data_IF_580790754691
#
_entry.id   IF_580790754691
#
_cell.length_a   1.000
_cell.length_b   1.000
_cell.length_c   1.000
_cell.angle_alpha   90.00
_cell.angle_beta   90.00
_cell.angle_gamma   90.00
#
_symmetry.space_group_name_H-M   'P 1'
#
loop_
_entity.id
_entity.type
_entity.pdbx_description
1 polymer ?
#
# COMPACT_ATOMS: atom_id res chain seq x y z
N UNK A 1 -11.35 -6.34 15.88
CA UNK A 1 -9.81 -5.82 15.56
C UNK A 1 -10.32 -4.15 15.55
N UNK A 2 -9.58 -3.71 16.03
CA UNK A 2 -9.81 -1.85 16.39
C UNK A 2 -8.95 -1.49 15.22
N UNK A 3 -9.27 -0.58 14.22
CA UNK A 3 -8.79 -0.10 13.11
C UNK A 3 -7.77 0.96 13.02
N UNK A 4 -6.87 0.67 12.31
CA UNK A 4 -4.76 1.24 12.75
C UNK A 4 -5.17 2.74 12.73
N UNK A 5 -6.11 3.24 11.58
CA UNK A 5 -6.23 4.52 11.44
C UNK A 5 -6.66 5.35 12.34
N UNK A 6 -7.38 4.92 13.16
CA UNK A 6 -8.61 5.44 14.10
C UNK A 6 -8.48 5.13 15.41
N UNK A 7 -7.64 4.07 16.08
CA UNK A 7 -7.48 3.63 17.57
C UNK A 7 -5.98 3.67 17.95
N UNK A 8 -4.97 4.13 16.98
CA UNK A 8 -3.49 3.74 16.89
C UNK A 8 -3.34 5.20 17.90
N UNK A 9 -2.39 5.29 19.48
CA UNK A 9 -2.54 6.42 19.78
C UNK A 9 -2.11 7.66 19.23
N UNK A 10 -1.33 7.82 18.14
CA UNK A 10 -0.52 8.34 17.34
C UNK A 10 -1.85 9.30 16.17
N UNK A 11 -2.32 7.92 15.72
CA UNK A 11 -3.26 8.46 14.94
C UNK A 11 -4.39 9.31 15.70
N UNK A 12 -4.98 9.17 16.79
CA UNK A 12 -5.75 10.06 17.41
C UNK A 12 -5.11 11.27 18.26
N UNK A 13 -4.04 11.29 18.52
CA UNK A 13 -3.26 12.28 18.58
C UNK A 13 -3.07 13.34 17.41
N UNK A 14 -2.88 12.34 15.95
CA UNK A 14 -2.43 13.63 14.96
C UNK A 14 -4.20 14.37 14.33
N UNK A 15 -5.29 13.05 14.51
CA UNK A 15 -6.88 13.59 14.37
C UNK A 15 -7.55 14.59 14.79
N UNK A 16 -6.75 14.69 16.76
CA UNK A 16 -7.04 15.85 17.69
C UNK A 16 -6.28 17.14 16.96
N UNK A 17 -5.13 16.71 17.07
CA UNK A 17 -4.46 18.04 16.69
C UNK A 17 -4.83 18.53 15.60
N UNK A 18 -5.04 18.25 14.45
CA UNK A 18 -5.56 18.68 13.40
C UNK A 18 -6.97 19.56 13.57
N UNK A 19 -7.81 18.80 14.60
CA UNK A 19 -9.39 19.54 14.74
C UNK A 19 -10.30 18.86 14.07
N UNK A 20 -10.01 17.62 13.53
CA UNK A 20 -10.62 16.98 13.18
C UNK A 20 -11.17 15.55 14.24
N UNK A 21 -11.67 15.86 15.11
CA UNK A 21 -12.11 15.29 16.52
C UNK A 21 -13.89 14.89 15.92
N UNK A 22 -14.51 15.95 15.33
CA UNK A 22 -15.61 15.98 15.12
C UNK A 22 -16.55 14.96 13.81
N UNK A 23 -15.65 14.14 12.77
CA UNK A 23 -15.75 13.11 12.07
C UNK A 23 -15.99 11.87 12.74
N UNK A 24 -15.50 11.44 13.93
CA UNK A 24 -15.83 10.45 14.68
C UNK A 24 -16.97 10.11 15.71
N UNK A 25 -17.71 11.10 16.14
CA UNK A 25 -18.87 11.63 17.10
C UNK A 25 -19.89 10.87 16.47
N UNK A 26 -20.38 9.53 16.52
CA UNK A 26 -21.78 8.72 15.35
C UNK A 26 -21.23 8.33 14.31
N UNK A 27 -19.78 8.03 14.14
CA UNK A 27 -19.75 6.87 12.34
C UNK A 27 -19.49 5.57 13.58
N UNK A 28 -20.14 4.80 13.42
CA UNK A 28 -19.79 3.05 14.23
C UNK A 28 -18.39 2.92 14.09
N UNK A 29 -18.13 2.36 15.01
CA UNK A 29 -16.19 2.11 15.26
C UNK A 29 -15.61 0.77 13.95
N UNK A 30 -16.60 0.41 12.88
CA UNK A 30 -16.17 -0.68 12.19
C UNK A 30 -15.81 -0.24 10.62
N UNK A 31 -16.04 1.58 10.76
CA UNK A 31 -16.25 1.82 9.09
C UNK A 31 -15.08 2.87 8.99
N UNK A 32 -13.97 2.76 8.79
CA UNK A 32 -13.03 3.42 8.67
C UNK A 32 -12.68 3.82 7.00
N UNK A 33 -13.13 2.71 5.88
CA UNK A 33 -13.26 2.75 4.78
C UNK A 33 -14.64 3.84 4.07
N UNK A 34 -15.78 3.60 5.01
CA UNK A 34 -16.92 4.69 4.86
C UNK A 34 -16.83 6.30 5.66
N UNK A 35 -15.84 6.17 6.58
CA UNK A 35 -15.04 7.84 6.85
C UNK A 35 -14.79 8.40 5.99
N UNK A 36 -13.58 7.56 5.49
CA UNK A 36 -12.69 8.17 4.16
C UNK A 36 -13.24 8.17 2.90
N UNK A 37 -14.36 7.75 2.66
CA UNK A 37 -15.22 7.64 1.64
C UNK A 37 -15.53 8.99 1.65
N UNK A 38 -16.58 9.29 2.82
CA UNK A 38 -17.16 10.45 2.87
C UNK A 38 -16.36 12.17 2.95
N UNK A 39 -15.30 11.81 3.97
CA UNK A 39 -14.17 12.57 4.16
C UNK A 39 -13.96 12.94 2.93
N UNK A 40 -12.81 12.22 1.76
CA UNK A 40 -12.78 12.29 0.09
C UNK A 40 -14.14 13.16 -0.61
N UNK A 41 -15.19 12.67 -0.14
CA UNK A 41 -16.53 12.81 -1.07
C UNK A 41 -16.77 14.98 -0.70
N UNK A 42 -16.72 15.06 0.57
CA UNK A 42 -16.96 16.17 1.24
C UNK A 42 -15.44 17.34 0.85
N UNK A 43 -14.25 16.92 0.38
CA UNK A 43 -13.02 17.60 -0.14
C UNK A 43 -13.17 17.62 -1.52
N UNK A 44 -13.30 19.22 -1.54
CA UNK A 44 -13.41 19.74 -3.26
C UNK A 44 -11.84 19.86 -3.64
N UNK A 45 -10.79 20.37 -2.95
CA UNK A 45 -9.66 21.06 -2.88
C UNK A 45 -8.92 19.65 -2.85
N UNK A 46 -8.33 19.68 -3.66
CA UNK A 46 -6.75 18.92 -4.25
C UNK A 46 -5.56 18.77 -2.96
N UNK A 47 -5.35 19.95 -2.42
CA UNK A 47 -4.36 19.97 -1.24
C UNK A 47 -4.90 19.44 0.21
N UNK A 48 -6.27 19.29 0.30
CA UNK A 48 -6.80 18.79 1.11
C UNK A 48 -6.66 17.41 1.43
N UNK A 49 -6.88 16.85 -0.32
CA UNK A 49 -6.56 15.40 -0.25
C UNK A 49 -5.50 14.79 -0.57
N UNK A 50 -4.65 15.53 -0.65
CA UNK A 50 -3.07 15.51 -0.56
C UNK A 50 -2.96 15.54 1.23
N UNK A 51 -3.18 16.56 2.12
CA UNK A 51 -2.72 16.43 3.50
C UNK A 51 -3.42 15.17 3.91
N UNK A 52 -4.73 14.98 3.77
CA UNK A 52 -5.31 13.94 4.13
C UNK A 52 -4.34 12.64 3.78
N UNK A 53 -3.89 12.30 2.63
CA UNK A 53 -3.25 10.98 2.20
C UNK A 53 -1.93 11.23 2.51
N UNK A 54 -1.49 12.28 2.95
CA UNK A 54 -0.18 12.45 3.80
C UNK A 54 -0.05 12.29 5.07
N UNK A 55 -1.80 12.33 5.77
CA UNK A 55 -1.99 12.07 7.20
C UNK A 55 -1.87 10.38 7.49
N UNK A 56 -2.94 9.71 6.16
CA UNK A 56 -2.70 8.26 6.28
C UNK A 56 -1.31 7.66 6.13
N UNK A 57 -0.55 8.10 5.02
CA UNK A 57 1.07 7.27 4.78
C UNK A 57 1.47 7.60 6.32
N UNK A 58 1.19 8.74 6.83
CA UNK A 58 2.26 9.07 8.49
C UNK A 58 1.37 8.40 9.51
N UNK A 59 0.51 8.06 9.25
CA UNK A 59 -0.42 6.97 10.88
C UNK A 59 -0.11 5.48 10.39
N UNK A 60 0.42 5.30 9.01
CA UNK A 60 0.54 3.40 8.83
C UNK A 60 2.09 3.53 8.93
N UNK A 61 2.87 4.36 8.42
CA UNK A 61 4.27 4.30 8.70
C UNK A 61 4.58 4.65 10.08
N UNK A 62 4.62 5.03 11.18
CA UNK A 62 4.38 5.61 12.28
C UNK A 62 4.17 4.19 13.34
N UNK A 63 3.14 3.22 13.04
CA UNK A 63 2.94 2.14 13.27
C UNK A 63 3.64 1.19 12.53
N UNK A 64 3.97 1.04 11.65
CA UNK A 64 5.36 0.05 11.38
C UNK A 64 6.66 0.30 11.98
N UNK A 65 7.16 1.22 12.14
CA UNK A 65 8.04 2.21 12.95
C UNK A 65 7.67 1.26 14.69
N UNK A 66 6.54 1.85 15.24
CA UNK A 66 6.82 1.11 16.65
C UNK A 66 6.20 -0.12 16.36
N UNK A 67 5.84 -1.15 15.64
CA UNK A 67 5.37 -2.64 15.71
C UNK A 67 6.69 -2.67 15.02
N UNK A 68 7.24 -2.62 13.96
CA UNK A 68 8.51 -3.20 13.76
C UNK A 68 10.03 -2.78 14.52
N UNK A 69 9.81 -1.36 14.85
CA UNK A 69 11.07 -0.85 15.36
C UNK A 69 11.38 -0.64 16.64
N UNK A 70 9.96 -0.64 17.12
CA UNK A 70 9.91 -0.30 18.64
C UNK A 70 10.72 0.97 19.22
N UNK A 71 10.39 1.96 18.06
CA UNK A 71 10.49 3.32 17.96
C UNK A 71 9.02 3.96 18.54
N UNK A 72 9.56 4.95 19.45
CA UNK A 72 8.33 6.00 20.20
C UNK A 72 8.85 7.69 19.54
N UNK A 73 7.26 7.78 18.77
CA UNK A 73 7.57 9.48 18.39
C UNK A 73 6.89 10.11 19.61
N UNK A 74 7.46 11.40 19.73
CA UNK A 74 6.92 12.28 20.48
C UNK A 74 5.92 12.84 19.34
N UNK A 75 4.88 13.53 19.63
CA UNK A 75 4.00 13.81 19.03
C UNK A 75 4.60 15.44 17.65
N UNK A 76 5.46 16.14 18.26
CA UNK A 76 5.95 17.75 17.84
C UNK A 76 7.03 16.90 16.77
N UNK A 77 7.33 15.70 16.91
CA UNK A 77 8.41 15.26 15.94
C UNK A 77 7.61 14.70 14.70
N UNK A 78 6.27 13.91 15.27
CA UNK A 78 5.57 13.80 13.70
C UNK A 78 5.25 14.50 13.30
N UNK A 79 4.63 15.81 13.74
CA UNK A 79 4.10 16.89 13.48
C UNK A 79 4.93 17.87 12.34
N UNK A 80 6.32 17.72 13.02
CA UNK A 80 7.26 18.21 11.82
C UNK A 80 7.44 17.13 10.32
N UNK A 81 6.89 16.10 10.65
CA UNK A 81 7.79 15.46 9.57
C UNK A 81 6.61 15.04 8.73
N UNK A 82 5.44 15.24 9.41
CA UNK A 82 4.32 15.66 8.68
C UNK A 82 4.40 16.58 7.74
N UNK A 83 4.82 18.09 8.66
CA UNK A 83 4.54 19.23 7.62
C UNK A 83 5.59 18.97 6.80
N UNK A 84 6.62 18.50 6.71
CA UNK A 84 7.29 18.61 5.80
C UNK A 84 7.58 17.64 4.72
N UNK A 85 6.70 16.49 5.14
CA UNK A 85 6.07 15.77 3.78
C UNK A 85 5.22 16.10 3.13
N UNK A 86 4.36 16.77 4.14
CA UNK A 86 2.96 17.41 2.94
C UNK A 86 3.36 18.71 1.96
N UNK A 87 4.48 19.45 2.24
CA UNK A 87 5.40 20.23 2.00
C UNK A 87 6.06 19.65 0.00
N UNK A 88 6.36 18.71 0.71
CA UNK A 88 7.17 17.94 -0.75
C UNK A 88 6.09 17.09 -1.42
N UNK A 89 4.98 16.93 -1.43
CA UNK A 89 3.93 16.27 -1.75
C UNK A 89 2.82 17.63 -2.78
N UNK A 90 2.91 18.38 -1.99
CA UNK A 90 1.87 19.81 -2.67
C UNK A 90 2.66 20.52 -3.80
N UNK A 91 4.30 20.55 -3.18
CA UNK A 91 5.36 20.99 -4.56
C UNK A 91 5.45 20.62 -5.66
N UNK A 92 4.93 18.94 -5.75
CA UNK A 92 5.20 18.31 -6.97
C UNK A 92 4.27 18.49 -8.06
N UNK A 93 4.09 18.62 -9.19
CA UNK A 93 3.08 19.04 -10.43
C UNK A 93 2.65 18.12 -10.42
N UNK A 94 1.28 18.14 -10.11
CA UNK A 94 0.33 16.39 -10.66
C UNK A 94 -0.23 16.85 -12.06
N UNK A 95 -0.05 17.75 -12.78
CA UNK A 95 -0.41 17.57 -14.12
C UNK A 95 0.05 16.80 -14.97
N UNK A 96 0.83 15.42 -14.63
CA UNK A 96 1.19 14.18 -15.61
C UNK A 96 0.55 13.27 -14.80
N UNK A 97 -0.86 13.26 -13.95
CA UNK A 97 -1.18 11.93 -13.37
C UNK A 97 -2.29 11.71 -14.14
N UNK A 98 -3.09 11.15 -15.17
CA UNK A 98 -4.31 11.10 -15.37
C UNK A 98 -5.28 10.68 -14.63
N UNK A 99 -5.78 11.49 -14.66
CA UNK A 99 -6.81 11.27 -13.59
C UNK A 99 -7.87 9.91 -13.80
N UNK A 100 -7.67 9.47 -13.01
CA UNK A 100 -8.31 7.78 -13.02
C UNK A 100 -9.40 8.02 -12.07
N UNK A 101 -10.73 8.07 -13.00
CA UNK A 101 -12.13 7.99 -11.95
C UNK A 101 -12.17 6.23 -12.00
N UNK A 102 -11.66 5.31 -10.58
CA UNK A 102 -12.27 4.57 -10.58
C UNK A 102 -13.26 3.80 -10.65
N UNK A 103 -13.78 3.16 -12.11
CA UNK A 103 -14.87 2.80 -11.82
C UNK A 103 -15.29 1.58 -11.19
N UNK A 104 -15.90 0.83 -9.98
CA UNK A 104 -15.96 -0.51 -9.67
C UNK A 104 -16.08 -1.50 -10.76
N UNK A 105 -15.03 -1.61 -11.48
CA UNK A 105 -15.34 -2.82 -12.65
C UNK A 105 -15.28 -3.67 -12.01
N UNK A 106 -16.77 -4.57 -12.49
CA UNK A 106 -16.73 -5.62 -12.82
C UNK A 106 -16.01 -6.48 -13.42
N UNK A 107 -15.84 -7.99 -13.22
CA UNK A 107 -14.29 -8.99 -14.13
C UNK A 107 -14.51 -8.69 -15.53
N UNK A 108 -14.05 -8.03 -16.21
CA UNK A 108 -13.97 -7.81 -17.76
C UNK A 108 -13.54 -8.79 -18.26
N UNK A 109 -13.64 -10.11 -18.55
CA UNK A 109 -12.96 -10.62 -20.02
C UNK A 109 -11.87 -10.28 -20.38
N UNK A 110 -10.87 -10.33 -20.89
CA UNK A 110 -10.22 -9.61 -21.56
C UNK A 110 -10.54 -9.90 -23.09
N UNK A 111 -10.65 -9.06 -23.83
CA UNK A 111 -10.19 -9.23 -25.49
C UNK A 111 -8.95 -8.72 -26.06
N UNK A 112 -8.02 -9.10 -26.05
CA UNK A 112 -6.94 -8.15 -27.39
C UNK A 112 -5.63 -8.10 -26.47
N UNK A 113 -4.65 -8.59 -26.05
CA UNK A 113 -2.79 -8.52 -25.92
C UNK A 113 -3.33 -8.13 -24.74
N UNK A 114 -4.10 -8.08 -23.06
CA UNK A 114 -4.63 -7.95 -22.29
C UNK A 114 -4.00 -7.84 -20.94
N UNK A 115 -2.28 -8.49 -20.73
CA UNK A 115 -1.93 -9.48 -19.91
C UNK A 115 -1.82 -8.38 -18.63
N UNK A 116 -2.52 -8.44 -17.53
CA UNK A 116 -2.68 -7.96 -16.21
C UNK A 116 -0.93 -8.18 -15.70
N UNK A 117 -0.54 -7.32 -15.11
CA UNK A 117 0.81 -6.92 -14.09
C UNK A 117 0.55 -7.25 -12.95
N UNK A 118 0.70 -8.18 -12.63
CA UNK A 118 1.29 -8.69 -11.32
C UNK A 118 2.60 -7.61 -10.06
N UNK A 119 2.58 -6.86 -9.66
CA UNK A 119 3.53 -6.25 -8.67
C UNK A 119 3.56 -7.11 -7.37
N UNK A 120 4.81 -7.12 -7.13
CA UNK A 120 5.18 -8.08 -5.50
C UNK A 120 6.71 -6.79 -4.88
N UNK A 121 6.17 -7.65 -4.06
CA UNK A 121 7.35 -7.10 -3.42
C UNK A 121 7.76 -7.44 -1.70
N UNK A 122 8.71 -8.31 -0.87
CA UNK A 122 9.11 -8.85 0.43
C UNK A 122 10.24 -7.44 1.43
N UNK A 123 9.27 -7.57 1.82
CA UNK A 123 10.28 -7.44 3.51
C UNK A 123 10.90 -8.14 4.36
N UNK A 124 12.02 -8.06 5.08
CA UNK A 124 12.65 -8.44 6.11
C UNK A 124 12.96 -7.79 7.09
N UNK A 125 12.67 -8.62 8.20
CA UNK A 125 13.50 -7.70 9.54
C UNK A 125 14.33 -8.72 10.68
N UNK A 126 15.41 -8.55 10.26
CA UNK A 126 16.15 -8.99 11.52
C UNK A 126 15.62 -9.10 12.76
N UNK A 127 15.31 -10.89 13.26
CA UNK A 127 15.05 -11.02 14.54
C UNK A 127 13.04 -10.98 14.17
N UNK A 128 12.85 -10.96 13.66
CA UNK A 128 11.12 -10.76 13.20
C UNK A 128 10.72 -11.77 12.36
N UNK A 129 9.58 -11.18 12.01
CA UNK A 129 8.80 -12.13 11.12
C UNK A 129 9.05 -11.50 9.64
N UNK A 130 8.69 -11.96 8.19
CA UNK A 130 8.92 -11.25 7.38
C UNK A 130 8.11 -11.34 6.57
N UNK A 131 7.41 -11.12 5.57
CA UNK A 131 6.21 -10.09 4.59
C UNK A 131 6.53 -9.83 3.05
N UNK A 132 5.10 -10.02 2.78
CA UNK A 132 5.10 -9.84 1.45
C UNK A 132 4.19 -9.30 0.79
N UNK A 133 3.84 -8.48 0.71
CA UNK A 133 2.86 -7.77 -0.83
C UNK A 133 2.40 -8.07 -2.05
N UNK A 134 1.42 -8.24 -2.82
CA UNK A 134 1.38 -8.25 -3.82
C UNK A 134 -0.05 -7.43 -4.41
N UNK A 135 -0.24 -6.88 -5.51
CA UNK A 135 -1.11 -6.24 -6.19
C UNK A 135 -1.18 -6.96 -7.88
N UNK A 136 -2.47 -6.88 -8.41
CA UNK A 136 -2.61 -7.45 -9.73
C UNK A 136 -2.87 -6.14 -10.07
N UNK A 137 -2.58 -5.52 -11.55
CA UNK A 137 -2.81 -4.32 -11.98
C UNK A 137 -3.61 -4.92 -13.12
N UNK A 138 -4.85 -4.01 -13.97
CA UNK A 138 -4.68 -3.89 -15.48
C UNK A 138 -3.98 -3.53 -16.28
N UNK A 139 -3.91 -3.68 -17.58
CA UNK A 139 -2.97 -3.29 -18.90
C UNK A 139 -2.40 -1.80 -18.52
N UNK A 140 -3.67 -1.00 -18.45
CA UNK A 140 -3.75 0.29 -17.62
C UNK A 140 -2.96 0.79 -16.41
N UNK A 141 -2.27 -0.21 -15.63
CA UNK A 141 -2.13 -0.28 -14.26
C UNK A 141 -3.07 0.25 -13.29
N UNK A 142 -4.07 0.22 -13.32
CA UNK A 142 -5.39 0.38 -12.52
C UNK A 142 -5.12 -0.88 -11.67
N UNK A 143 -4.92 -1.09 -10.36
CA UNK A 143 -5.52 -1.90 -8.80
C UNK A 143 -6.49 -2.69 -9.30
N UNK A 144 -6.75 -4.03 -9.49
CA UNK A 144 -7.98 -4.78 -9.23
C UNK A 144 -7.68 -5.74 -7.97
N UNK A 145 -6.71 -5.81 -7.69
CA UNK A 145 -6.88 -7.05 -6.45
C UNK A 145 -5.43 -7.31 -5.58
N UNK A 146 -5.18 -6.94 -4.44
CA UNK A 146 -4.07 -6.64 -3.57
C UNK A 146 -4.59 -7.93 -2.59
N UNK A 147 -3.40 -8.57 -2.23
CA UNK A 147 -3.01 -9.28 -1.02
C UNK A 147 -1.61 -9.13 -0.62
N UNK A 148 -1.83 -9.46 1.25
CA UNK A 148 -0.47 -9.64 1.95
C UNK A 148 -0.12 -11.17 2.32
N UNK A 149 0.97 -10.94 2.11
CA UNK A 149 1.79 -13.03 3.23
C UNK A 149 2.49 -12.65 3.92
N UNK A 150 2.58 -13.54 4.92
CA UNK A 150 3.64 -13.73 6.03
C UNK A 150 4.22 -14.98 5.94
N UNK A 151 5.72 -14.79 6.55
CA UNK A 151 6.34 -15.90 6.16
C UNK A 151 6.95 -16.02 7.96
N UNK A 152 7.77 -17.00 8.39
CA UNK A 152 8.36 -17.52 9.21
C UNK A 152 9.88 -16.18 9.25
N UNK A 153 10.77 -16.43 10.09
CA UNK A 153 11.66 -15.13 10.68
C UNK A 153 12.31 -16.00 9.61
N UNK A 154 13.19 -15.26 8.22
CA UNK A 154 13.72 -15.13 7.20
C UNK A 154 15.14 -14.48 7.06
N UNK A 155 16.28 -14.98 7.46
CA UNK A 155 17.20 -14.22 7.74
C UNK A 155 17.75 -13.31 6.19
N UNK A 156 17.30 -13.91 5.00
CA UNK A 156 18.08 -13.59 3.82
C UNK A 156 17.05 -12.64 3.20
N UNK A 157 17.01 -11.57 2.29
CA UNK A 157 15.84 -10.76 1.81
C UNK A 157 15.30 -11.29 1.01
N UNK A 158 16.80 -11.54 -0.20
CA UNK A 158 16.66 -12.39 -1.50
C UNK A 158 15.42 -13.75 -1.65
N UNK A 159 15.39 -14.54 0.04
CA UNK A 159 14.35 -15.82 -0.11
C UNK A 159 13.33 -15.18 0.25
N UNK A 160 13.10 -13.93 1.20
CA UNK A 160 11.45 -13.64 1.19
C UNK A 160 11.21 -13.18 -0.35
N UNK A 161 12.07 -12.59 -1.16
CA UNK A 161 11.19 -11.80 -2.35
C UNK A 161 10.88 -13.00 -3.30
N UNK A 162 11.68 -13.67 -3.34
CA UNK A 162 11.06 -15.61 -3.78
C UNK A 162 10.16 -15.91 -3.22
N UNK A 163 9.71 -15.76 -1.63
CA UNK A 163 8.65 -16.54 -1.49
C UNK A 163 7.76 -15.49 -2.05
N UNK A 164 7.47 -14.34 -1.73
CA UNK A 164 6.68 -13.41 -2.28
C UNK A 164 5.69 -13.58 -3.73
N UNK A 165 6.86 -13.64 -4.74
CA UNK A 165 6.83 -13.99 -6.54
C UNK A 165 6.41 -15.39 -6.27
N UNK A 166 6.67 -16.56 -5.58
CA UNK A 166 6.13 -17.77 -5.65
C UNK A 166 4.69 -17.68 -5.26
N UNK A 167 4.24 -17.04 -3.71
CA UNK A 167 2.61 -16.45 -3.56
C UNK A 167 2.27 -15.79 -4.73
N UNK A 168 2.85 -14.67 -5.44
CA UNK A 168 1.74 -13.86 -6.28
C UNK A 168 1.67 -15.31 -7.51
N UNK A 169 2.42 -16.19 -7.70
CA UNK A 169 2.14 -17.08 -9.05
C UNK A 169 1.46 -17.78 -8.72
N UNK A 170 1.45 -18.73 -7.37
CA UNK A 170 0.17 -19.17 -6.71
C UNK A 170 -1.21 -18.67 -7.11
N UNK A 171 -1.28 -17.73 -5.90
CA UNK A 171 -2.38 -16.87 -6.47
C UNK A 171 -3.31 -15.91 -7.60
N UNK A 172 -2.07 -16.37 -8.24
CA UNK A 172 -2.37 -15.58 -9.68
C UNK A 172 -3.22 -17.20 -10.44
N UNK A 173 -3.11 -18.12 -10.41
CA UNK A 173 -3.33 -19.35 -10.68
C UNK A 173 -4.62 -19.42 -10.25
N UNK A 174 -5.15 -19.34 -8.72
CA UNK A 174 -6.02 -19.56 -8.07
C UNK A 174 -7.30 -18.26 -8.36
N UNK A 175 -6.87 -17.23 -8.55
CA UNK A 175 -7.85 -16.20 -9.27
C UNK A 175 -7.92 -15.99 -11.09
N UNK A 176 -7.21 -17.95 -11.71
CA UNK A 176 -7.91 -18.41 -12.53
C UNK A 176 -7.27 -17.41 -13.80
N UNK A 177 -6.64 -16.51 -13.21
CA UNK A 177 -5.31 -15.90 -14.35
C UNK A 177 -4.31 -16.36 -15.17
N UNK A 178 -4.19 -16.67 -16.11
CA UNK A 178 -3.33 -17.44 -17.36
C UNK A 178 -1.77 -17.04 -17.87
N UNK A 179 -2.13 -15.24 -18.21
CA UNK A 179 -1.20 -14.66 -18.60
C UNK A 179 -1.31 -13.26 -17.62
N UNK A 180 -0.32 -13.60 -17.09
CA UNK A 180 0.22 -12.32 -15.89
C UNK A 180 1.97 -12.07 -16.18
N UNK A 181 1.96 -10.94 -16.58
CA UNK A 181 3.25 -10.16 -16.40
C UNK A 181 4.07 -10.04 -14.83
N UNK A 182 4.69 -10.48 -14.21
CA UNK A 182 5.90 -10.61 -12.86
C UNK A 182 6.26 -9.30 -12.85
N UNK A 183 6.38 -8.28 -11.83
CA UNK A 183 7.08 -7.04 -11.61
C UNK A 183 7.78 -7.01 -10.25
N UNK A 184 8.90 -7.03 -9.73
CA UNK A 184 9.67 -6.66 -8.91
C UNK A 184 11.05 -5.88 -8.84
N UNK A 185 11.17 -5.17 -8.17
CA UNK A 185 12.84 -4.65 -8.01
C UNK A 185 14.08 -5.78 -7.33
N UNK A 186 13.82 -6.75 -7.34
CA UNK A 186 14.85 -7.70 -6.56
C UNK A 186 15.12 -8.18 -7.75
N UNK A 187 16.65 -7.56 -8.56
CA UNK A 187 17.66 -7.98 -9.18
C UNK A 187 17.67 -9.14 -9.46
N UNK A 188 18.27 -9.84 -8.43
CA UNK A 188 18.81 -11.01 -8.34
C UNK A 188 17.83 -12.28 -8.47
N UNK A 189 16.32 -11.96 -8.13
CA UNK A 189 15.41 -12.72 -8.53
C UNK A 189 15.45 -12.46 -10.21
N UNK A 190 15.27 -11.60 -10.79
CA UNK A 190 15.34 -11.26 -12.38
C UNK A 190 16.30 -11.77 -13.37
N UNK A 191 17.62 -11.66 -12.61
CA UNK A 191 18.07 -12.01 -13.73
C UNK A 191 18.25 -13.67 -13.59
N UNK A 192 18.10 -14.54 -12.20
CA UNK A 192 18.15 -15.64 -12.32
C UNK A 192 16.91 -16.36 -13.55
N UNK A 193 15.93 -15.84 -13.23
CA UNK A 193 15.03 -16.50 -14.24
C UNK A 193 15.28 -15.88 -15.71
N UNK A 194 15.52 -15.29 -15.96
CA UNK A 194 16.22 -15.05 -17.66
C UNK A 194 17.03 -15.63 -17.70
N UNK A 195 18.45 -16.13 -17.03
CA UNK A 195 19.53 -17.00 -17.86
C UNK A 195 18.70 -18.37 -17.22
N UNK A 196 17.77 -18.77 -17.14
CA UNK A 196 17.03 -20.12 -17.37
C UNK A 196 16.54 -20.24 -18.30
N UNK A 197 15.65 -19.79 -18.93
CA UNK A 197 15.35 -19.27 -20.36
C UNK A 197 16.02 -19.28 -21.68
N UNK A 198 17.16 -19.06 -21.90
CA UNK A 198 18.26 -18.90 -22.96
C UNK A 198 19.19 -20.62 -22.74
N UNK A 199 18.93 -20.70 -22.49
CA UNK A 199 19.74 -22.47 -22.08
C UNK A 199 18.81 -23.37 -22.66
N UNK A 200 17.85 -23.23 -23.71
CA UNK A 200 16.98 -24.53 -24.09
C UNK A 200 17.55 -24.19 -25.91
#
# INVERSE_FOLDING_TARGET
MEHLFLYFPVARALWDYLGLEYLGEGLPRHTFPLFLKRLLALIHDQSLVMAVVAILWRIWRSRSWVVFEGKQFGIPTLMRQFNQQYEEWVGLPIDQVPSVTCPLVQPATPVGDSRLVCMWDGVTKSGSHSAGGMVILTPERMLLLAKEVQFPQMDEHAVVELLVLREAIIWCLECGFSEVWFEGDAKVIIDKNYSSRHKG
#
